data_IF_928664996268
#
_entry.id   IF_928664996268
#
_cell.length_a   1.000
_cell.length_b   1.000
_cell.length_c   1.000
_cell.angle_alpha   90.00
_cell.angle_beta   90.00
_cell.angle_gamma   90.00
#
_symmetry.space_group_name_H-M   'P 1'
#
loop_
_entity.id
_entity.type
_entity.pdbx_description
1 polymer ?
#
# COMPACT_ATOMS: atom_id res chain seq x y z
N UNK A 1 14.35 0.99 -1.36
CA UNK A 1 14.00 2.08 -1.29
C UNK A 1 12.40 1.32 -1.11
N UNK A 2 12.08 0.41 -2.24
CA UNK A 2 10.45 0.02 -1.86
C UNK A 2 10.54 -1.06 -0.61
N UNK A 3 11.14 -1.68 -0.57
CA UNK A 3 10.93 -2.12 0.92
C UNK A 3 10.43 -0.74 2.11
N UNK A 4 11.44 0.10 2.31
CA UNK A 4 10.98 1.07 3.19
C UNK A 4 9.69 1.66 2.76
N UNK A 5 9.35 1.70 1.61
CA UNK A 5 7.64 2.22 0.96
C UNK A 5 6.46 0.91 1.53
N UNK A 6 7.09 0.07 1.38
CA UNK A 6 6.51 -1.37 1.87
C UNK A 6 6.31 -1.32 3.48
N UNK A 7 6.94 -0.97 4.12
CA UNK A 7 6.72 -0.93 5.76
C UNK A 7 5.88 0.62 5.41
N UNK A 8 6.31 1.89 5.19
CA UNK A 8 5.39 2.85 5.43
C UNK A 8 3.84 2.61 4.52
N UNK A 9 3.70 2.09 3.17
CA UNK A 9 2.24 1.07 3.20
C UNK A 9 1.53 0.12 4.72
N UNK A 10 2.52 -0.53 4.97
CA UNK A 10 2.10 -1.15 6.25
C UNK A 10 1.59 -0.23 7.38
N UNK A 11 2.45 0.36 7.57
CA UNK A 11 1.74 1.14 8.79
C UNK A 11 0.84 1.78 8.30
N UNK A 12 0.43 2.99 7.04
CA UNK A 12 -0.82 3.62 6.74
C UNK A 12 -2.00 2.97 6.58
N UNK A 13 -2.01 2.13 5.68
CA UNK A 13 -3.19 1.03 5.72
C UNK A 13 -3.44 0.23 6.83
N UNK A 14 -2.67 0.07 7.63
CA UNK A 14 -2.68 -1.32 8.56
C UNK A 14 -3.07 -2.75 8.53
N UNK A 15 -2.26 -3.01 7.82
CA UNK A 15 -2.53 -3.99 6.99
C UNK A 15 -0.78 -5.10 6.63
N UNK A 16 -0.92 -6.63 6.41
CA UNK A 16 0.23 -6.96 6.00
C UNK A 16 0.70 -6.60 4.65
N UNK A 17 1.83 -5.96 4.22
CA UNK A 17 2.60 -6.02 2.75
C UNK A 17 3.42 -7.11 2.06
N UNK A 18 3.04 -7.85 1.71
CA UNK A 18 3.95 -8.76 1.12
C UNK A 18 4.95 -7.90 -0.18
N UNK A 19 6.24 -7.88 0.27
CA UNK A 19 7.09 -7.49 -0.77
C UNK A 19 7.63 -8.79 -1.64
N UNK A 20 7.68 -8.69 -2.82
CA UNK A 20 7.49 -9.93 -4.00
C UNK A 20 8.82 -9.86 -5.30
N UNK A 21 10.08 -9.77 -4.78
CA UNK A 21 11.01 -9.94 -6.19
C UNK A 21 11.04 -11.60 -6.80
N UNK A 22 11.44 -11.46 -7.70
CA UNK A 22 11.59 -12.16 -8.84
C UNK A 22 12.78 -12.73 -7.90
N UNK A 23 13.30 -14.61 -8.43
CA UNK A 23 14.48 -15.23 -8.25
C UNK A 23 15.92 -14.35 -8.45
N UNK A 24 15.81 -13.93 -9.83
CA UNK A 24 16.73 -12.71 -10.71
C UNK A 24 16.99 -11.57 -9.85
N UNK A 25 16.14 -11.01 -9.65
CA UNK A 25 16.25 -9.88 -8.49
C UNK A 25 16.87 -10.67 -6.81
N UNK A 26 16.26 -11.35 -6.31
CA UNK A 26 16.87 -11.75 -5.32
C UNK A 26 18.60 -12.58 -5.17
N UNK A 27 18.91 -13.07 -6.33
CA UNK A 27 20.19 -14.16 -6.56
C UNK A 27 20.75 -12.30 -7.20
N UNK A 28 20.92 -11.63 -8.21
CA UNK A 28 21.90 -10.89 -8.64
C UNK A 28 22.77 -10.28 -7.80
N UNK A 29 24.12 -9.81 -8.10
CA UNK A 29 25.20 -8.88 -7.47
C UNK A 29 25.51 -7.78 -8.06
N UNK A 30 24.89 -6.62 -7.70
CA UNK A 30 25.01 -5.51 -8.44
C UNK A 30 26.05 -4.52 -7.69
N UNK A 31 26.70 -3.79 -7.89
CA UNK A 31 27.32 -2.63 -6.95
C UNK A 31 26.52 -1.53 -7.41
N UNK A 32 26.34 -0.85 -6.33
CA UNK A 32 25.30 0.14 -5.93
C UNK A 32 26.07 1.60 -5.49
N UNK A 33 25.65 2.66 -6.07
CA UNK A 33 26.05 3.67 -4.88
C UNK A 33 25.95 3.74 -3.52
N UNK A 34 26.09 4.27 -2.16
CA UNK A 34 25.65 3.85 -1.13
C UNK A 34 24.20 4.68 -1.39
N UNK A 35 23.51 4.07 -0.15
CA UNK A 35 22.08 4.24 0.32
C UNK A 35 22.18 5.48 0.91
N UNK A 36 20.72 6.42 0.65
CA UNK A 36 20.24 7.62 1.10
C UNK A 36 19.20 7.27 1.77
N UNK A 37 19.21 6.47 3.12
CA UNK A 37 18.29 6.85 4.12
C UNK A 37 17.21 7.54 4.30
N UNK A 38 17.60 8.87 3.98
CA UNK A 38 16.47 9.98 4.02
C UNK A 38 15.37 10.07 2.96
N UNK A 39 15.57 9.18 1.75
CA UNK A 39 15.05 9.26 0.64
C UNK A 39 13.46 8.72 0.83
N UNK A 40 13.35 7.77 1.94
CA UNK A 40 11.65 7.52 2.12
C UNK A 40 11.76 8.00 2.95
N UNK A 41 11.44 9.39 3.69
CA UNK A 41 10.68 9.39 5.18
C UNK A 41 9.66 8.53 5.63
N UNK A 42 9.94 8.09 6.79
CA UNK A 42 8.81 7.28 8.06
C UNK A 42 7.53 7.51 7.88
N UNK A 43 6.73 7.28 7.48
CA UNK A 43 5.41 7.60 7.70
C UNK A 43 4.50 6.67 8.87
N UNK A 44 3.81 6.96 9.67
CA UNK A 44 3.21 6.20 11.22
C UNK A 44 1.95 5.95 10.11
N UNK A 45 1.16 6.55 9.56
CA UNK A 45 -0.13 6.61 9.58
C UNK A 45 -0.89 7.14 10.36
N UNK A 46 -2.21 7.16 10.42
CA UNK A 46 -2.99 7.70 11.78
C UNK A 46 -2.65 7.12 13.08
N UNK A 47 -1.27 7.48 13.17
CA UNK A 47 -1.10 6.95 14.53
C UNK A 47 -1.36 8.54 15.73
N UNK A 48 -2.15 8.09 16.54
CA UNK A 48 -2.90 9.44 17.86
C UNK A 48 -1.23 9.69 18.75
N UNK A 49 -1.65 11.14 18.95
CA UNK A 49 -0.66 11.85 19.81
C UNK A 49 -1.42 11.58 21.19
N UNK A 50 -0.73 11.43 22.44
CA UNK A 50 -1.43 10.66 23.52
C UNK A 50 -2.57 12.22 24.25
N UNK A 51 -1.85 13.48 23.89
CA UNK A 51 -2.85 14.58 23.99
C UNK A 51 -4.21 14.77 23.49
N UNK A 52 -4.08 14.13 22.18
CA UNK A 52 -5.24 14.22 21.14
C UNK A 52 -6.19 12.79 21.45
N UNK A 53 -5.96 12.42 22.43
CA UNK A 53 -6.70 11.30 23.03
C UNK A 53 -8.15 11.66 23.92
N UNK A 54 -9.06 11.19 23.26
CA UNK A 54 -10.32 11.66 24.63
C UNK A 54 -10.12 10.66 25.91
N UNK A 55 -10.74 11.35 27.00
CA UNK A 55 -11.00 10.83 28.32
C UNK A 55 -11.19 9.66 28.41
N UNK A 56 -11.23 8.56 28.77
CA UNK A 56 -11.83 7.34 28.45
C UNK A 56 -12.63 7.06 29.75
N UNK A 57 -14.23 6.79 30.34
CA UNK A 57 -14.56 6.68 31.73
C UNK A 57 -14.91 5.48 31.52
N UNK A 58 -14.28 4.33 32.49
CA UNK A 58 -14.06 2.95 31.98
C UNK A 58 -15.75 2.78 32.55
N UNK A 59 -16.12 1.43 31.69
CA UNK A 59 -15.06 0.47 31.01
C UNK A 59 -15.13 0.50 29.72
N UNK A 60 -15.25 1.65 29.42
CA UNK A 60 -14.70 2.32 27.86
C UNK A 60 -13.21 2.28 27.29
N UNK A 61 -13.04 1.85 26.35
CA UNK A 61 -11.92 1.26 25.39
C UNK A 61 -11.74 2.34 24.46
N UNK A 62 -9.97 2.75 23.62
CA UNK A 62 -9.99 3.53 22.35
C UNK A 62 -10.70 2.77 21.81
N UNK A 63 -11.47 3.39 20.59
CA UNK A 63 -12.00 2.74 19.30
C UNK A 63 -11.02 2.63 18.26
N UNK A 64 -10.11 1.29 18.47
CA UNK A 64 -9.20 1.04 17.78
C UNK A 64 -9.26 0.51 16.36
N UNK A 65 -10.62 0.03 16.10
CA UNK A 65 -11.18 -0.65 15.00
C UNK A 65 -12.52 0.67 14.43
N UNK A 66 -11.96 1.88 14.96
CA UNK A 66 -13.86 2.83 14.49
C UNK A 66 -13.74 2.65 12.86
N UNK A 67 -15.46 3.03 12.65
CA UNK A 67 -16.00 2.61 11.21
C UNK A 67 -15.75 4.03 10.39
N UNK A 68 -14.43 4.65 10.00
CA UNK A 68 -14.02 6.00 8.92
C UNK A 68 -14.72 5.47 7.76
N UNK A 69 -14.43 6.52 7.11
CA UNK A 69 -15.15 6.79 5.76
C UNK A 69 -14.28 6.39 4.89
N UNK A 70 -12.17 6.83 4.69
CA UNK A 70 -11.78 5.89 4.17
C UNK A 70 -11.37 4.51 4.79
N UNK A 71 -11.35 3.76 5.63
CA UNK A 71 -11.56 2.51 6.52
C UNK A 71 -10.26 2.49 7.31
N UNK A 72 -10.01 3.41 7.32
CA UNK A 72 -8.68 3.46 8.02
C UNK A 72 -8.79 3.99 9.66
N UNK A 73 -8.84 3.20 10.37
CA UNK A 73 -8.73 3.32 12.04
C UNK A 73 -7.77 4.40 12.49
N UNK A 74 -7.90 5.51 13.63
CA UNK A 74 -7.16 6.00 14.47
C UNK A 74 -6.23 4.46 14.87
N UNK A 75 -4.94 4.72 15.26
CA UNK A 75 -4.43 3.60 16.42
C UNK A 75 -3.17 4.47 17.67
N UNK A 76 -3.39 3.79 18.45
CA UNK A 76 -2.18 3.89 19.64
C UNK A 76 -1.47 3.31 19.99
N UNK A 77 -0.67 3.40 20.49
CA UNK A 77 0.77 2.83 21.69
C UNK A 77 0.61 2.40 23.02
N UNK A 78 1.07 1.04 22.74
CA UNK A 78 0.86 0.60 24.25
C UNK A 78 1.75 1.69 25.30
N UNK A 79 0.97 1.92 26.30
CA UNK A 79 1.30 2.70 27.48
C UNK A 79 0.89 4.63 27.14
N UNK A 80 0.21 4.42 26.15
CA UNK A 80 -0.49 5.82 26.40
C UNK A 80 -1.81 5.88 26.76
N UNK A 81 -1.81 7.27 28.00
CA UNK A 81 -3.15 7.01 28.80
C UNK A 81 -4.43 7.47 27.80
N UNK A 82 -5.64 6.98 28.13
CA UNK A 82 -6.12 6.47 27.61
C UNK A 82 -6.01 5.87 25.65
N UNK A 83 -5.69 5.13 25.74
CA UNK A 83 -4.80 4.91 24.53
C UNK A 83 -5.16 2.95 24.23
N UNK A 84 -5.77 2.28 25.56
CA UNK A 84 -6.29 1.01 25.61
C UNK A 84 -7.55 0.60 25.10
N UNK A 85 -6.87 -0.32 24.39
CA UNK A 85 -8.28 -0.95 23.63
C UNK A 85 -7.90 -2.52 23.41
N UNK A 86 -8.92 -3.30 23.06
CA UNK A 86 -9.41 -4.62 23.15
C UNK A 86 -8.65 -5.20 21.43
N UNK A 87 -8.20 -6.76 21.64
CA UNK A 87 -7.69 -6.94 20.42
C UNK A 87 -8.44 -8.65 20.39
N UNK A 88 -9.50 -8.85 19.89
CA UNK A 88 -9.84 -10.00 20.10
C UNK A 88 -9.88 -11.42 18.28
N UNK A 89 -9.29 -12.41 18.92
CA UNK A 89 -9.12 -12.80 17.53
C UNK A 89 -10.65 -13.33 16.89
N UNK A 90 -11.69 -12.94 17.21
CA UNK A 90 -12.85 -12.82 16.73
C UNK A 90 -13.22 -12.14 15.73
N UNK A 91 -14.36 -11.74 15.20
CA UNK A 91 -14.98 -10.64 14.62
C UNK A 91 -15.67 -9.50 16.06
N UNK A 92 -15.64 -8.60 15.50
CA UNK A 92 -15.05 -7.31 17.11
C UNK A 92 -15.69 -5.92 16.44
N UNK A 93 -16.63 -5.05 17.54
CA UNK A 93 -16.53 -4.11 17.28
C UNK A 93 -15.94 -2.98 17.34
N UNK A 94 -15.94 -1.90 17.66
CA UNK A 94 -14.78 -0.61 17.13
C UNK A 94 -14.18 -0.41 17.93
N UNK A 95 -14.46 -0.87 19.36
CA UNK A 95 -13.33 -0.97 20.24
C UNK A 95 -12.80 -2.32 20.91
N UNK A 96 -12.77 -3.50 19.36
CA UNK A 96 -12.42 -4.82 19.78
C UNK A 96 -12.62 -5.75 20.57
N UNK A 97 -14.08 -5.76 21.06
CA UNK A 97 -15.36 -6.52 21.68
C UNK A 97 -15.70 -7.05 20.72
N UNK A 98 -15.39 -8.78 20.92
CA UNK A 98 -16.51 -9.79 20.13
C UNK A 98 -17.43 -9.12 20.48
N UNK A 99 -18.12 -9.32 18.63
CA UNK A 99 -19.37 -8.88 18.30
C UNK A 99 -19.88 -9.97 16.98
N UNK A 100 -20.83 -10.48 17.53
CA UNK A 100 -21.62 -11.75 16.48
C UNK A 100 -22.78 -11.28 15.58
N UNK A 101 -23.40 -9.75 15.92
CA UNK A 101 -23.91 -9.13 15.02
C UNK A 101 -23.76 -9.10 13.59
N UNK A 102 -24.66 -9.28 12.67
CA UNK A 102 -24.35 -9.49 11.58
C UNK A 102 -23.94 -8.04 10.97
N UNK A 103 -24.82 -7.55 11.32
CA UNK A 103 -24.56 -6.01 10.28
C UNK A 103 -23.27 -5.47 10.72
N UNK A 104 -22.64 -5.73 12.13
CA UNK A 104 -21.18 -5.46 12.35
C UNK A 104 -20.06 -6.19 11.61
N UNK A 105 -20.46 -7.43 11.34
CA UNK A 105 -19.86 -8.33 10.06
C UNK A 105 -19.33 -7.40 9.23
N UNK A 106 -20.90 -7.55 8.38
CA UNK A 106 -20.49 -6.47 7.23
C UNK A 106 -19.94 -5.16 7.46
N UNK A 107 -19.98 -4.40 8.20
CA UNK A 107 -19.60 -3.07 8.18
C UNK A 107 -17.95 -2.73 8.44
N UNK A 108 -17.75 -3.66 9.47
CA UNK A 108 -16.13 -4.23 9.82
C UNK A 108 -15.54 -4.82 8.22
N UNK A 109 -16.19 -5.55 7.58
CA UNK A 109 -15.97 -6.03 6.43
C UNK A 109 -16.09 -5.38 5.52
N UNK A 110 -16.70 -4.55 4.91
CA UNK A 110 -16.48 -3.01 4.09
C UNK A 110 -15.28 -2.01 4.22
N UNK A 111 -15.34 -1.96 5.09
CA UNK A 111 -14.80 -0.85 5.92
C UNK A 111 -12.63 -1.45 5.64
N UNK A 112 -12.28 -2.94 6.11
CA UNK A 112 -11.72 -3.93 5.53
C UNK A 112 -11.06 -3.74 4.06
N UNK A 113 -11.96 -3.53 3.19
CA UNK A 113 -11.98 -4.05 1.95
C UNK A 113 -11.81 -2.01 1.23
N UNK A 114 -12.58 -1.21 1.72
CA UNK A 114 -12.26 0.11 1.28
C UNK A 114 -11.17 0.30 1.82
N UNK A 115 -10.52 0.64 2.99
CA UNK A 115 -9.17 1.17 2.77
C UNK A 115 -8.00 0.77 1.38
N UNK A 116 -8.22 -0.67 0.93
CA UNK A 116 -7.14 -0.94 0.26
C UNK A 116 -7.50 0.04 -1.64
N UNK A 117 -8.89 0.57 -1.71
CA UNK A 117 -9.11 1.39 -2.60
C UNK A 117 -8.15 2.62 -3.31
N UNK A 118 -7.72 3.16 -1.93
CA UNK A 118 -7.05 4.41 -1.90
C UNK A 118 -5.59 3.85 -2.09
N UNK A 119 -5.02 2.76 -2.09
CA UNK A 119 -3.52 2.49 -1.94
C UNK A 119 -3.06 2.59 -3.58
N UNK A 120 -3.66 2.61 -4.49
CA UNK A 120 -2.71 2.49 -5.75
C UNK A 120 -3.27 4.40 -6.21
N UNK A 121 -3.83 5.09 -5.55
CA UNK A 121 -3.52 6.47 -4.93
C UNK A 121 -2.47 7.29 -4.44
N UNK A 122 -2.10 7.07 -3.19
CA UNK A 122 -1.10 7.12 -2.37
C UNK A 122 0.55 6.64 -3.03
N UNK A 123 0.12 5.46 -3.57
CA UNK A 123 1.89 4.87 -3.55
C UNK A 123 2.07 4.42 -5.66
N UNK A 124 3.16 5.12 -6.26
CA UNK A 124 3.27 5.11 -7.33
C UNK A 124 3.59 3.64 -7.84
N UNK A 125 1.99 3.02 -8.27
CA UNK A 125 1.67 1.54 -8.76
C UNK A 125 2.26 0.77 -9.72
N UNK A 126 3.45 2.06 -10.91
CA UNK A 126 4.19 1.72 -11.99
C UNK A 126 4.93 2.74 -12.19
N UNK A 127 6.44 2.63 -12.62
CA UNK A 127 7.47 3.46 -13.29
C UNK A 127 6.63 3.28 -14.93
N UNK A 128 6.20 4.39 -15.04
CA UNK A 128 5.76 4.91 -16.32
C UNK A 128 7.31 5.34 -17.30
N UNK A 129 7.19 4.85 -18.25
CA UNK A 129 8.26 4.52 -19.58
C UNK A 129 7.65 4.84 -20.58
N UNK A 130 6.78 5.63 -20.61
CA UNK A 130 5.93 6.10 -22.01
C UNK A 130 6.24 7.07 -22.39
N UNK A 131 7.01 6.74 -23.85
CA UNK A 131 7.63 7.95 -24.58
C UNK A 131 6.31 8.42 -25.97
N UNK A 132 5.15 7.89 -25.91
CA UNK A 132 4.52 8.57 -26.95
C UNK A 132 3.06 8.54 -26.21
N UNK A 133 2.42 9.96 -27.00
CA UNK A 133 0.82 10.00 -26.75
C UNK A 133 0.04 8.64 -27.23
N UNK A 134 0.26 8.47 -28.33
CA UNK A 134 -0.28 7.82 -29.35
C UNK A 134 1.00 6.38 -29.27
N UNK A 135 0.94 5.41 -28.86
CA UNK A 135 1.71 3.86 -28.50
C UNK A 135 1.02 3.05 -29.89
N UNK A 136 1.49 2.30 -30.59
CA UNK A 136 1.24 1.29 -31.49
C UNK A 136 0.67 0.37 -30.34
N UNK A 137 1.42 0.10 -29.72
CA UNK A 137 1.74 -1.26 -28.48
C UNK A 137 2.06 -0.61 -27.15
N UNK A 138 1.30 -0.97 -26.57
CA UNK A 138 1.52 -1.17 -24.80
C UNK A 138 2.51 -2.17 -24.25
N UNK A 139 3.48 -1.89 -23.54
CA UNK A 139 4.20 -3.55 -22.90
C UNK A 139 3.91 -3.37 -21.11
N UNK A 140 3.36 -4.17 -20.73
CA UNK A 140 3.00 -3.81 -19.35
C UNK A 140 4.19 -4.97 -18.66
N UNK A 141 5.38 -4.15 -18.01
CA UNK A 141 6.72 -5.28 -17.58
C UNK A 141 6.49 -5.69 -15.83
N UNK A 142 7.02 -6.49 -15.43
CA UNK A 142 7.21 -6.82 -13.59
C UNK A 142 8.71 -7.09 -13.47
N UNK A 143 9.05 -6.94 -12.28
CA UNK A 143 10.24 -7.66 -11.67
C UNK A 143 11.36 -7.38 -12.45
N UNK A 144 11.74 -8.69 -13.07
CA UNK A 144 13.59 -8.73 -13.33
C UNK A 144 13.43 -8.42 -14.83
N UNK A 145 12.16 -8.30 -15.98
CA UNK A 145 11.53 -8.04 -16.86
C UNK A 145 12.10 -6.83 -17.64
N UNK A 146 11.92 -5.76 -16.83
CA UNK A 146 12.52 -4.45 -16.77
C UNK A 146 13.49 -4.38 -18.39
N UNK A 147 14.72 -4.87 -18.16
CA UNK A 147 15.57 -4.33 -18.85
C UNK A 147 15.48 -4.80 -20.44
N UNK A 148 14.72 -6.32 -20.62
CA UNK A 148 14.83 -6.45 -21.58
C UNK A 148 13.73 -6.29 -22.07
N UNK A 149 12.73 -6.00 -21.99
CA UNK A 149 11.56 -4.91 -22.55
C UNK A 149 12.24 -3.37 -22.78
N UNK A 150 12.99 -2.89 -21.84
CA UNK A 150 13.46 -1.31 -22.12
C UNK A 150 14.19 -1.29 -23.59
N UNK A 151 15.33 -2.60 -23.52
CA UNK A 151 16.09 -3.50 -25.36
C UNK A 151 15.12 -3.25 -26.15
N UNK A 152 14.24 -4.60 -26.15
CA UNK A 152 13.33 -4.37 -27.36
C UNK A 152 12.45 -3.44 -27.26
N UNK A 153 12.14 -2.36 -26.35
CA UNK A 153 11.32 -0.73 -27.14
C UNK A 153 12.37 -0.24 -28.03
N UNK A 154 13.62 -0.55 -27.37
CA UNK A 154 14.43 0.42 -28.45
C UNK A 154 15.03 0.10 -29.94
N UNK A 155 15.17 -1.24 -29.52
CA UNK A 155 14.98 -2.15 -31.21
C UNK A 155 13.78 -1.50 -32.27
N UNK A 156 12.40 -1.67 -31.42
CA UNK A 156 11.19 -1.50 -31.96
C UNK A 156 11.26 0.40 -32.23
N UNK A 157 11.43 1.24 -31.54
CA UNK A 157 11.52 2.82 -31.70
C UNK A 157 12.94 2.63 -33.34
N UNK A 158 13.93 2.00 -33.60
CA UNK A 158 14.40 1.87 -34.56
C UNK A 158 13.70 1.72 -35.98
N UNK A 159 13.14 0.56 -35.40
CA UNK A 159 11.95 -0.07 -36.85
C UNK A 159 11.16 1.16 -37.15
N UNK A 160 10.46 2.03 -36.33
CA UNK A 160 9.56 3.34 -36.24
C UNK A 160 8.59 2.55 -35.89
N UNK A 161 8.56 1.71 -34.91
CA UNK A 161 6.96 1.00 -34.21
C UNK A 161 7.16 1.43 -32.86
N UNK A 162 6.04 2.40 -32.63
CA UNK A 162 5.69 3.40 -31.56
C UNK A 162 5.82 2.77 -30.21
N UNK A 163 6.25 2.28 -28.98
CA UNK A 163 5.54 1.15 -28.30
C UNK A 163 6.08 1.98 -26.95
N UNK A 164 5.11 1.81 -26.03
CA UNK A 164 5.07 2.49 -24.99
C UNK A 164 5.11 1.73 -23.62
N UNK A 165 5.58 1.41 -22.39
CA UNK A 165 6.49 0.51 -21.48
C UNK A 165 5.89 1.28 -20.44
N UNK A 166 5.17 0.17 -19.78
CA UNK A 166 4.90 0.32 -17.72
C UNK A 166 5.56 -0.74 -17.63
N UNK A 167 6.09 -0.05 -16.05
CA UNK A 167 6.28 -1.29 -15.51
C UNK A 167 5.80 -1.44 -13.86
N UNK A 168 4.97 -2.62 -14.21
CA UNK A 168 4.06 -2.47 -12.41
C UNK A 168 5.07 -2.83 -11.43
N UNK A 169 4.85 -2.14 -10.28
CA UNK A 169 4.53 -2.59 -8.65
C UNK A 169 3.86 -2.65 -7.72
N UNK A 170 2.33 -2.43 -7.98
CA UNK A 170 1.53 -2.49 -6.95
C UNK A 170 0.92 -4.11 -8.12
N UNK A 171 0.55 -5.19 -7.62
CA UNK A 171 -0.13 -6.11 -7.75
C UNK A 171 -1.56 -6.04 -7.23
N UNK A 172 -1.64 -6.09 -6.21
CA UNK A 172 -2.64 -5.87 -5.02
C UNK A 172 -2.77 -4.98 -4.33
N UNK A 173 -3.74 -3.98 -4.05
CA UNK A 173 -4.91 -4.02 -4.94
C UNK A 173 -4.28 -3.96 -6.65
N UNK A 174 -5.43 -3.97 -7.90
CA UNK A 174 -4.51 -3.82 -9.03
C UNK A 174 -4.94 -2.36 -8.99
N UNK A 175 -4.21 -1.65 -10.00
CA UNK A 175 -3.96 -0.29 -10.31
C UNK A 175 -4.92 -0.02 -11.22
N UNK A 176 -6.16 -0.77 -11.91
CA UNK A 176 -6.98 -0.60 -13.29
C UNK A 176 -7.22 1.04 -13.39
N UNK A 177 -7.51 1.69 -12.64
CA UNK A 177 -8.05 3.33 -12.80
C UNK A 177 -6.87 3.98 -13.48
N UNK A 178 -5.59 3.83 -12.48
CA UNK A 178 -4.31 4.33 -13.28
C UNK A 178 -4.02 3.58 -14.30
N UNK A 179 -4.00 2.90 -14.86
CA UNK A 179 -3.68 2.09 -15.91
C UNK A 179 -4.51 2.59 -17.45
N UNK A 180 -5.68 3.30 -17.09
CA UNK A 180 -7.02 3.33 -17.99
C UNK A 180 -6.41 4.45 -19.09
N UNK A 181 -5.35 5.52 -18.57
CA UNK A 181 -4.65 6.52 -19.61
C UNK A 181 -4.08 5.58 -20.58
N UNK A 182 -3.68 4.69 -20.61
CA UNK A 182 -2.42 3.94 -21.67
C UNK A 182 -3.21 3.18 -22.14
#
# INVERSE_FOLDING_TARGET
YEIQKAFNLAEMYQCPVIFMPDLQQGLNKQSVPSFDLNRVPINRGKMMKEAELPELVQPNYFKRFELTEDGISPRTIPGMKNGLFLSTGLEHNEEGKPAEAPTMHVAQTDKRFRKLETVADNYEPFLNNAKYDEADVLVVGMASSRGAIEEAVAEFDQEGVKVNHLQLRLIKPFPAKQLQPF
#
